data_IF_044467813797
#
_entry.id   IF_044467813797
#
_cell.length_a   1.000
_cell.length_b   1.000
_cell.length_c   1.000
_cell.angle_alpha   90.00
_cell.angle_beta   90.00
_cell.angle_gamma   90.00
#
_symmetry.space_group_name_H-M   'P 1'
#
loop_
_entity.id
_entity.type
_entity.pdbx_description
1 polymer ?
#
# COMPACT_ATOMS: atom_id res chain seq x y z
N UNK A 1 -61.55 23.66 1.30
CA UNK A 1 -62.48 22.93 2.68
C UNK A 1 -61.35 22.26 2.88
N UNK A 2 -60.74 21.92 3.89
CA UNK A 2 -60.53 21.53 5.54
C UNK A 2 -58.94 21.52 5.54
N UNK A 3 -58.86 22.26 6.23
CA UNK A 3 -58.51 22.54 7.55
C UNK A 3 -57.07 21.41 8.29
N UNK A 4 -55.95 22.86 8.82
CA UNK A 4 -55.17 22.64 9.44
C UNK A 4 -54.65 22.08 10.86
N UNK A 5 -54.26 21.21 11.36
CA UNK A 5 -54.30 21.09 12.83
C UNK A 5 -52.77 20.68 13.28
N UNK A 6 -52.24 21.73 13.93
CA UNK A 6 -50.85 21.80 14.75
C UNK A 6 -50.75 21.23 16.03
N UNK A 7 -49.77 20.69 15.92
CA UNK A 7 -49.52 20.38 17.89
C UNK A 7 -48.26 20.94 18.60
N UNK A 8 -47.96 21.90 18.88
CA UNK A 8 -46.80 22.54 19.60
C UNK A 8 -47.36 21.66 20.46
N UNK A 9 -45.70 21.36 21.57
CA UNK A 9 -45.44 20.70 22.66
C UNK A 9 -44.75 21.45 23.64
N UNK A 10 -45.03 22.11 24.37
CA UNK A 10 -44.59 23.68 25.43
C UNK A 10 -43.78 22.44 26.75
N UNK A 11 -42.05 22.83 26.48
CA UNK A 11 -41.51 21.99 28.06
C UNK A 11 -41.67 23.38 29.23
N UNK A 12 -41.67 22.96 30.17
CA UNK A 12 -42.10 24.02 31.18
C UNK A 12 -40.67 23.65 32.22
N UNK A 13 -39.70 25.05 32.32
CA UNK A 13 -38.98 24.95 33.14
C UNK A 13 -39.02 24.99 34.82
N UNK A 14 -38.34 24.24 35.34
CA UNK A 14 -38.56 24.21 37.21
C UNK A 14 -37.42 24.15 37.54
N UNK A 15 -37.50 25.71 38.35
CA UNK A 15 -36.52 25.98 38.80
C UNK A 15 -36.85 25.79 40.73
N UNK A 16 -35.55 25.33 41.40
CA UNK A 16 -35.64 25.34 43.20
C UNK A 16 -34.56 25.88 43.41
N UNK A 17 -34.49 26.49 44.12
CA UNK A 17 -33.75 27.07 44.89
C UNK A 17 -33.60 26.57 46.43
N UNK A 18 -32.77 26.69 46.98
CA UNK A 18 -32.40 26.95 48.51
C UNK A 18 -31.19 26.00 49.34
N UNK A 19 -30.80 26.53 49.44
CA UNK A 19 -29.95 26.18 51.30
C UNK A 19 -28.48 25.69 50.91
N UNK A 20 -28.32 26.92 51.81
CA UNK A 20 -26.96 26.92 52.45
C UNK A 20 -27.27 26.28 54.33
N UNK A 21 -26.28 25.43 54.24
CA UNK A 21 -25.49 24.54 55.16
C UNK A 21 -24.34 25.14 55.80
N UNK A 22 -23.87 26.07 57.04
CA UNK A 22 -22.63 26.29 57.32
C UNK A 22 -22.24 24.80 58.31
N UNK A 23 -20.95 24.12 58.19
CA UNK A 23 -20.54 23.47 59.37
C UNK A 23 -19.22 23.29 59.49
N UNK A 24 -19.28 23.60 60.93
CA UNK A 24 -18.07 24.26 61.66
C UNK A 24 -16.60 23.12 61.72
N UNK A 25 -15.31 23.19 61.45
CA UNK A 25 -14.50 22.25 61.51
C UNK A 25 -14.03 22.43 62.69
N UNK A 26 -13.56 21.33 63.26
CA UNK A 26 -12.57 20.78 63.93
C UNK A 26 -11.66 20.97 64.34
N UNK A 27 -10.88 21.37 65.14
CA UNK A 27 -8.95 21.96 65.00
C UNK A 27 -8.47 20.94 65.25
N UNK A 28 -6.94 20.78 65.00
CA UNK A 28 -5.56 20.75 65.22
C UNK A 28 -5.61 19.09 65.47
N UNK A 29 -4.86 18.45 64.62
CA UNK A 29 -3.83 16.88 64.84
C UNK A 29 -2.69 17.62 64.16
N UNK A 30 -1.77 17.34 65.19
CA UNK A 30 -0.25 18.10 64.47
C UNK A 30 0.15 16.57 64.27
N UNK A 31 0.96 17.05 62.87
CA UNK A 31 1.39 15.42 62.25
C UNK A 31 3.14 15.53 62.25
N UNK A 32 3.71 14.65 63.19
CA UNK A 32 4.93 14.49 63.23
C UNK A 32 5.74 14.23 61.82
N UNK A 33 6.81 14.83 61.71
CA UNK A 33 7.61 15.02 60.23
C UNK A 33 8.06 13.13 59.89
N UNK A 34 8.05 12.49 58.40
CA UNK A 34 8.05 11.50 57.99
C UNK A 34 9.88 10.87 58.95
N UNK A 35 9.94 9.84 58.89
CA UNK A 35 11.45 9.20 59.08
C UNK A 35 11.89 9.14 58.08
N UNK A 36 13.19 9.69 57.99
CA UNK A 36 14.03 9.33 56.47
C UNK A 36 13.85 7.85 55.99
N UNK A 37 13.67 7.33 54.87
CA UNK A 37 14.02 5.92 54.26
C UNK A 37 15.11 5.57 54.17
N UNK A 38 15.19 4.47 54.49
CA UNK A 38 16.45 3.45 54.40
C UNK A 38 16.83 3.66 53.01
N UNK A 39 18.70 4.27 52.90
CA UNK A 39 19.31 4.46 51.54
C UNK A 39 19.32 2.92 51.73
N UNK A 40 19.04 2.41 50.35
CA UNK A 40 19.68 1.04 49.85
C UNK A 40 20.92 1.48 48.99
N UNK A 41 21.79 0.69 49.26
CA UNK A 41 23.14 0.45 48.83
C UNK A 41 22.85 0.33 47.10
N UNK A 42 24.03 0.74 46.34
CA UNK A 42 23.64 -0.21 44.67
C UNK A 42 23.56 -1.25 44.56
N UNK A 43 23.08 -2.42 44.21
CA UNK A 43 23.49 -3.58 43.60
C UNK A 43 24.66 -3.69 43.12
N UNK A 44 25.94 -4.65 42.97
CA UNK A 44 26.82 -4.76 42.65
C UNK A 44 26.45 -4.62 41.23
N UNK A 45 26.98 -4.00 39.69
CA UNK A 45 27.12 -3.68 38.86
C UNK A 45 26.81 -5.59 38.01
N UNK A 46 26.10 -6.43 37.81
CA UNK A 46 26.56 -7.40 36.62
C UNK A 46 27.39 -7.03 35.90
N UNK A 47 28.70 -8.44 35.54
CA UNK A 47 29.77 -8.00 34.56
C UNK A 47 28.74 -8.36 33.49
N UNK A 48 29.10 -6.76 32.47
CA UNK A 48 28.28 -7.28 30.92
C UNK A 48 29.15 -8.21 30.65
N UNK A 49 28.33 -9.62 30.14
CA UNK A 49 28.93 -10.68 29.19
C UNK A 49 29.30 -9.49 28.27
N UNK A 50 30.41 -9.45 28.04
CA UNK A 50 31.52 -9.23 26.43
C UNK A 50 30.79 -10.00 25.30
N UNK A 51 30.23 -9.41 24.81
CA UNK A 51 30.01 -9.51 23.23
C UNK A 51 30.86 -10.57 22.78
N UNK A 52 31.15 -11.61 22.42
CA UNK A 52 31.56 -12.57 21.81
C UNK A 52 32.08 -11.69 20.61
N UNK A 53 32.83 -11.28 19.75
CA UNK A 53 33.58 -10.72 18.20
C UNK A 53 32.79 -11.55 17.22
N UNK A 54 31.81 -11.51 16.63
CA UNK A 54 31.49 -12.38 15.57
C UNK A 54 32.51 -12.30 14.78
N UNK A 55 32.87 -13.94 14.08
CA UNK A 55 33.85 -13.60 12.86
C UNK A 55 33.72 -12.95 11.80
N UNK A 56 34.49 -11.55 11.68
CA UNK A 56 34.52 -10.76 10.27
C UNK A 56 34.53 -11.31 9.33
N UNK A 57 33.56 -12.01 8.54
CA UNK A 57 34.15 -12.52 6.89
C UNK A 57 33.27 -13.34 6.02
N UNK A 58 31.68 -13.43 6.81
CA UNK A 58 30.77 -13.92 6.32
C UNK A 58 30.21 -13.13 5.29
N UNK A 59 29.58 -12.68 4.26
CA UNK A 59 28.99 -11.51 3.68
C UNK A 59 27.28 -11.72 3.86
N UNK A 60 26.61 -10.70 4.76
CA UNK A 60 25.69 -11.01 5.06
C UNK A 60 24.57 -11.75 4.27
N UNK A 61 23.87 -12.83 4.34
CA UNK A 61 23.13 -13.24 3.11
C UNK A 61 21.85 -12.13 3.32
N UNK A 62 21.34 -11.89 1.79
CA UNK A 62 20.87 -11.00 1.59
C UNK A 62 18.90 -11.02 2.25
N UNK A 63 18.15 -10.39 2.46
CA UNK A 63 17.05 -10.47 3.51
C UNK A 63 16.31 -11.57 2.89
N UNK A 64 16.12 -11.19 1.28
CA UNK A 64 15.18 -12.80 0.95
C UNK A 64 15.42 -13.93 1.33
N UNK A 65 16.77 -14.27 1.58
CA UNK A 65 16.90 -15.54 2.00
C UNK A 65 16.77 -15.83 3.15
N UNK A 66 16.22 -14.95 4.38
CA UNK A 66 15.99 -15.35 5.46
C UNK A 66 14.40 -16.64 5.51
N UNK A 67 14.90 -17.41 6.21
CA UNK A 67 14.09 -18.72 6.08
C UNK A 67 13.67 -19.34 5.03
N UNK A 68 14.93 -19.39 3.99
CA UNK A 68 14.92 -20.25 2.90
C UNK A 68 15.11 -21.29 3.02
N UNK A 69 14.58 -22.38 2.63
CA UNK A 69 14.97 -23.71 2.95
C UNK A 69 15.42 -24.39 2.26
N UNK A 70 16.85 -25.16 3.12
CA UNK A 70 17.82 -25.70 2.33
C UNK A 70 17.31 -27.31 1.37
N UNK A 71 16.98 -26.59 0.03
CA UNK A 71 16.86 -27.62 -0.94
C UNK A 71 17.02 -27.29 -2.11
N UNK A 72 17.74 -28.42 -3.05
CA UNK A 72 17.67 -27.72 -4.60
C UNK A 72 16.83 -27.59 -5.05
N UNK A 73 15.26 -26.97 -4.96
CA UNK A 73 14.50 -26.64 -5.62
C UNK A 73 14.97 -24.94 -4.91
N UNK A 74 14.60 -24.66 -3.92
CA UNK A 74 15.09 -23.35 -3.54
C UNK A 74 16.10 -22.88 -3.74
N UNK A 75 17.01 -23.51 -3.98
CA UNK A 75 18.48 -23.01 -4.55
C UNK A 75 18.22 -21.87 -5.72
N UNK A 76 17.58 -22.67 -6.35
CA UNK A 76 17.34 -21.85 -7.91
C UNK A 76 16.63 -20.94 -7.97
N UNK A 77 16.09 -20.50 -6.94
CA UNK A 77 14.99 -19.31 -6.69
C UNK A 77 15.40 -18.14 -6.34
N UNK A 78 15.44 -17.09 -6.61
CA UNK A 78 15.49 -15.88 -6.91
C UNK A 78 14.80 -14.79 -7.46
N UNK A 79 15.05 -13.23 -5.98
CA UNK A 79 14.07 -12.06 -7.15
C UNK A 79 14.29 -11.74 -8.00
N UNK A 80 12.18 -11.58 -9.25
CA UNK A 80 13.23 -11.35 -10.21
C UNK A 80 13.46 -9.70 -10.46
N UNK A 81 14.59 -8.59 -11.01
CA UNK A 81 14.57 -7.58 -10.62
C UNK A 81 14.40 -7.46 -12.65
N UNK A 82 13.63 -6.42 -11.98
CA UNK A 82 13.13 -5.45 -13.70
C UNK A 82 14.63 -4.94 -14.34
N UNK A 83 14.59 -5.28 -15.77
CA UNK A 83 15.81 -4.32 -16.78
C UNK A 83 16.14 -3.34 -16.15
N UNK A 84 17.23 -2.57 -15.99
CA UNK A 84 18.03 -1.29 -15.91
C UNK A 84 17.16 -0.43 -17.36
N UNK A 85 16.91 -1.22 -18.45
CA UNK A 85 16.53 -0.58 -19.25
C UNK A 85 15.09 -1.02 -20.02
N UNK A 86 14.58 -0.16 -20.17
CA UNK A 86 12.91 -1.10 -20.74
C UNK A 86 13.09 -1.45 -22.38
N UNK A 87 12.27 -2.37 -22.27
CA UNK A 87 11.49 -3.03 -23.44
C UNK A 87 11.35 -1.67 -24.45
N UNK A 88 11.56 -2.57 -26.14
CA UNK A 88 11.67 -1.48 -27.07
C UNK A 88 9.98 -1.96 -27.04
N UNK A 89 9.35 -0.77 -27.40
CA UNK A 89 7.48 -0.46 -27.64
C UNK A 89 7.36 -1.47 -28.39
N UNK A 90 7.87 -2.27 -29.63
CA UNK A 90 7.54 -3.18 -30.38
C UNK A 90 7.74 -4.24 -29.96
N UNK A 91 8.90 -4.44 -29.21
CA UNK A 91 8.78 -5.96 -28.66
C UNK A 91 8.01 -6.29 -27.33
N UNK A 92 7.24 -5.47 -26.88
CA UNK A 92 6.20 -5.50 -25.86
C UNK A 92 5.09 -6.38 -25.97
N UNK A 93 4.71 -7.54 -25.24
CA UNK A 93 4.12 -8.92 -25.13
C UNK A 93 2.72 -8.57 -25.39
N UNK A 94 2.38 -7.03 -26.21
CA UNK A 94 0.53 -7.02 -26.26
C UNK A 94 -0.02 -8.17 -26.88
N UNK A 95 0.40 -8.70 -27.86
CA UNK A 95 -0.17 -9.88 -28.76
C UNK A 95 -0.25 -11.37 -27.89
N UNK A 96 0.13 -11.13 -26.58
CA UNK A 96 0.16 -12.41 -25.95
C UNK A 96 -0.66 -11.78 -24.62
N UNK A 97 -1.26 -11.16 -24.54
CA UNK A 97 -2.29 -10.47 -23.27
C UNK A 97 -3.50 -11.21 -23.79
N UNK A 98 -4.64 -11.77 -23.12
CA UNK A 98 -6.03 -11.97 -23.15
C UNK A 98 -6.23 -11.18 -21.97
N UNK A 99 -7.79 -10.34 -22.57
CA UNK A 99 -8.74 -9.98 -21.88
C UNK A 99 -9.96 -10.14 -22.23
N UNK A 100 -11.02 -10.15 -21.12
CA UNK A 100 -12.71 -10.22 -21.16
C UNK A 100 -12.88 -9.30 -23.03
N UNK A 101 -13.80 -10.06 -23.29
CA UNK A 101 -14.71 -9.79 -24.79
C UNK A 101 -14.97 -8.00 -25.12
N UNK A 102 -14.39 -7.43 -26.09
CA UNK A 102 -14.78 -6.27 -26.22
C UNK A 102 -13.64 -5.65 -26.03
N UNK A 103 -12.66 -5.69 -24.86
CA UNK A 103 -11.68 -4.87 -24.06
C UNK A 103 -10.76 -5.22 -25.37
N UNK A 104 -9.94 -4.21 -25.12
CA UNK A 104 -8.64 -4.02 -25.82
C UNK A 104 -7.29 -3.59 -25.31
N UNK A 105 -6.38 -3.57 -25.21
CA UNK A 105 -4.91 -3.36 -24.51
C UNK A 105 -3.80 -2.93 -25.85
N UNK A 106 -3.16 -1.40 -25.61
CA UNK A 106 -2.62 -0.97 -26.41
C UNK A 106 -1.92 -0.56 -25.62
N UNK A 107 -0.26 0.23 -26.14
CA UNK A 107 0.80 0.71 -25.47
C UNK A 107 0.83 2.39 -25.60
N UNK A 108 0.61 2.95 -24.06
CA UNK A 108 0.10 3.82 -23.79
C UNK A 108 1.60 5.02 -24.11
N UNK A 109 2.56 4.27 -23.02
CA UNK A 109 4.31 4.76 -23.31
C UNK A 109 5.05 3.72 -22.88
N UNK A 110 6.20 3.82 -23.49
CA UNK A 110 7.59 2.80 -22.91
C UNK A 110 8.66 3.82 -22.67
N UNK A 111 9.88 2.98 -22.60
CA UNK A 111 11.28 3.50 -22.42
C UNK A 111 10.99 4.54 -20.55
N UNK A 112 10.05 3.92 -19.79
CA UNK A 112 10.09 4.31 -18.70
C UNK A 112 10.48 2.84 -17.35
N UNK A 113 11.89 2.71 -17.50
CA UNK A 113 12.18 1.55 -17.00
C UNK A 113 11.95 1.56 -15.41
N UNK A 114 11.40 0.09 -14.72
CA UNK A 114 11.06 0.11 -13.62
C UNK A 114 9.62 0.77 -13.62
N UNK A 115 8.58 1.06 -14.28
CA UNK A 115 7.82 1.28 -14.23
C UNK A 115 6.63 1.12 -12.76
N UNK A 116 6.38 1.89 -11.69
CA UNK A 116 5.60 1.57 -10.63
C UNK A 116 4.52 2.48 -10.52
N UNK A 117 3.98 2.83 -9.22
CA UNK A 117 2.98 3.89 -9.18
C UNK A 117 2.41 4.84 -10.49
N UNK A 118 1.23 4.88 -10.28
CA UNK A 118 0.57 6.23 -11.52
C UNK A 118 -0.38 6.96 -10.99
N UNK A 119 -0.20 7.77 -11.08
CA UNK A 119 -1.19 8.90 -10.99
C UNK A 119 -1.73 9.58 -12.63
N UNK A 120 -2.87 10.49 -12.54
CA UNK A 120 -3.73 11.26 -13.77
C UNK A 120 -4.04 12.36 -12.88
N UNK A 121 -3.65 13.79 -13.41
CA UNK A 121 -3.88 14.38 -13.00
C UNK A 121 -5.64 15.14 -14.00
N UNK A 122 -5.78 16.53 -13.29
CA UNK A 122 -6.90 16.92 -14.30
C UNK A 122 -6.65 17.29 -15.64
N UNK A 123 -5.68 17.41 -16.12
CA UNK A 123 -4.82 17.96 -17.73
C UNK A 123 -4.80 16.07 -18.54
N UNK A 124 -4.64 15.85 -17.85
CA UNK A 124 -4.37 13.78 -18.24
C UNK A 124 -3.11 13.90 -18.64
N UNK A 125 -2.29 14.23 -17.80
CA UNK A 125 -0.84 14.10 -16.83
C UNK A 125 -0.70 12.82 -16.84
N UNK A 126 0.00 11.73 -16.90
CA UNK A 126 -0.15 10.86 -16.04
C UNK A 126 1.73 10.52 -15.87
N UNK A 127 1.60 10.69 -14.06
CA UNK A 127 2.89 10.49 -13.43
C UNK A 127 3.08 9.18 -12.70
N UNK A 128 4.19 8.88 -13.21
CA UNK A 128 5.25 7.66 -13.42
C UNK A 128 6.39 7.50 -12.31
N UNK A 129 6.23 6.86 -11.45
CA UNK A 129 7.59 6.47 -10.18
C UNK A 129 8.41 5.31 -11.01
N UNK A 130 9.39 5.56 -10.47
CA UNK A 130 10.37 4.26 -11.25
C UNK A 130 11.36 4.53 -10.12
N UNK A 131 11.46 3.35 -9.30
CA UNK A 131 11.98 2.61 -7.46
C UNK A 131 13.41 2.59 -7.78
N UNK A 132 13.95 1.80 -8.68
CA UNK A 132 15.69 1.55 -9.33
C UNK A 132 15.40 2.44 -10.15
N UNK A 133 15.46 3.80 -10.92
CA UNK A 133 15.96 4.72 -11.45
C UNK A 133 15.87 6.04 -10.77
N UNK A 134 15.52 6.11 -9.77
CA UNK A 134 15.81 7.36 -8.35
C UNK A 134 14.53 8.27 -9.14
N UNK A 135 13.43 8.31 -9.75
CA UNK A 135 12.89 8.79 -10.48
C UNK A 135 11.26 9.38 -10.94
N UNK A 136 10.95 10.59 -10.67
CA UNK A 136 9.71 10.46 -11.13
C UNK A 136 9.23 10.77 -12.61
N UNK A 137 8.62 10.19 -13.61
CA UNK A 137 8.69 10.71 -14.50
C UNK A 137 6.98 11.41 -15.28
N UNK A 138 6.75 12.25 -15.92
CA UNK A 138 5.09 12.70 -16.70
C UNK A 138 5.38 12.21 -17.97
N UNK A 139 4.25 11.84 -18.50
CA UNK A 139 3.31 11.41 -19.62
C UNK A 139 2.41 12.37 -20.33
N UNK A 140 3.38 13.23 -20.68
CA UNK A 140 2.44 14.61 -21.57
C UNK A 140 1.78 13.83 -22.75
N UNK A 141 0.42 14.28 -23.06
CA UNK A 141 -0.26 13.81 -24.21
C UNK A 141 -0.20 15.27 -25.00
N UNK A 142 0.07 15.45 -25.98
CA UNK A 142 -0.20 16.48 -26.95
C UNK A 142 -0.99 16.18 -28.43
N UNK A 143 -2.12 15.94 -28.47
CA UNK A 143 -3.06 15.55 -29.65
C UNK A 143 -2.51 14.19 -30.13
N UNK A 144 -2.33 13.21 -28.97
CA UNK A 144 -1.95 11.79 -29.39
C UNK A 144 -0.69 11.25 -29.33
N UNK A 145 -0.04 13.25 -29.31
CA UNK A 145 1.68 12.50 -29.45
C UNK A 145 2.11 12.52 -27.80
N UNK A 146 3.00 11.63 -27.41
CA UNK A 146 2.77 11.18 -26.10
C UNK A 146 4.42 11.19 -25.66
N UNK A 147 4.69 12.04 -25.14
CA UNK A 147 6.17 12.66 -24.64
C UNK A 147 6.63 12.46 -23.02
N UNK A 148 7.43 12.19 -22.67
CA UNK A 148 8.56 11.04 -21.13
C UNK A 148 8.96 12.42 -21.28
N UNK A 149 8.86 12.77 -20.05
CA UNK A 149 9.72 13.93 -19.10
C UNK A 149 9.83 13.40 -17.58
N UNK A 150 11.15 13.68 -17.13
CA UNK A 150 11.67 14.00 -16.02
C UNK A 150 11.69 14.68 -15.18
N UNK A 151 10.11 14.35 -14.14
CA UNK A 151 9.84 15.93 -13.42
C UNK A 151 10.80 15.63 -11.82
N UNK A 152 10.95 14.50 -11.68
CA UNK A 152 12.09 14.39 -10.12
C UNK A 152 13.20 13.29 -10.28
N UNK A 153 14.35 13.51 -9.88
CA UNK A 153 15.27 12.52 -10.00
C UNK A 153 16.48 12.95 -8.93
N UNK A 154 17.16 11.54 -8.49
CA UNK A 154 18.26 11.46 -7.00
C UNK A 154 17.13 11.56 -6.21
N UNK A 155 16.51 10.59 -6.19
CA UNK A 155 15.43 10.38 -5.04
C UNK A 155 15.59 8.89 -4.59
N UNK A 156 15.66 8.34 -3.25
CA UNK A 156 15.55 7.29 -2.41
C UNK A 156 14.80 6.40 -2.44
N UNK A 157 14.77 5.77 -4.16
CA UNK A 157 14.35 4.33 -4.50
C UNK A 157 12.21 5.00 -4.05
N UNK A 158 11.75 6.11 -5.09
CA UNK A 158 10.48 6.55 -5.06
C UNK A 158 9.70 5.67 -5.40
N UNK A 159 8.89 5.30 -4.59
CA UNK A 159 7.55 3.74 -5.24
C UNK A 159 6.44 4.37 -5.39
N UNK A 160 5.78 4.79 -4.23
CA UNK A 160 4.54 5.99 -4.05
C UNK A 160 4.70 7.35 -4.48
N UNK A 161 3.45 7.25 -5.19
CA UNK A 161 3.12 9.14 -5.59
C UNK A 161 1.59 9.10 -5.39
N UNK A 162 1.11 10.57 -4.91
CA UNK A 162 0.01 10.73 -5.18
C UNK A 162 -0.08 12.27 -5.37
N UNK A 163 -0.98 12.44 -6.15
CA UNK A 163 -1.88 14.25 -6.42
C UNK A 163 -2.62 14.59 -5.73
N UNK A 164 -2.79 15.82 -5.42
CA UNK A 164 -3.84 16.23 -4.42
C UNK A 164 -3.83 18.10 -5.13
N UNK A 165 -5.20 18.55 -5.22
CA UNK A 165 -4.79 19.91 -5.85
C UNK A 165 -3.67 20.18 -6.80
N UNK A 166 -3.06 19.69 -7.99
CA UNK A 166 -2.13 19.71 -8.49
C UNK A 166 -0.77 20.20 -7.57
N UNK A 167 -0.90 19.53 -6.61
CA UNK A 167 0.39 18.94 -5.80
C UNK A 167 0.56 17.39 -5.93
N UNK A 168 2.22 17.59 -6.44
CA UNK A 168 2.63 16.09 -6.51
C UNK A 168 3.09 15.65 -5.70
N UNK A 169 2.68 14.17 -4.19
CA UNK A 169 3.77 13.65 -3.55
C UNK A 169 4.48 13.02 -3.46
N UNK A 170 5.50 12.63 -2.76
CA UNK A 170 6.41 11.55 -3.36
C UNK A 170 7.12 11.30 -2.15
N UNK A 171 6.59 9.52 -1.93
CA UNK A 171 7.62 8.92 -0.82
C UNK A 171 8.70 7.58 -1.56
N UNK A 172 9.82 8.44 -0.75
CA UNK A 172 10.87 7.42 -0.78
C UNK A 172 10.81 6.91 0.65
N UNK A 173 12.08 5.75 0.46
CA UNK A 173 12.35 5.11 2.05
C UNK A 173 11.79 5.75 2.86
N UNK A 174 12.66 6.94 3.27
CA UNK A 174 13.25 7.67 4.52
C UNK A 174 12.29 8.71 4.96
N UNK A 175 11.49 9.06 3.60
CA UNK A 175 10.82 10.23 3.51
C UNK A 175 9.54 10.38 2.40
N UNK A 176 8.59 11.80 2.83
CA UNK A 176 7.65 12.21 2.02
C UNK A 176 7.91 13.45 1.82
N UNK A 177 7.91 14.05 0.16
CA UNK A 177 8.30 15.47 -0.48
C UNK A 177 7.20 15.65 -0.92
N UNK A 178 7.20 16.89 -1.74
CA UNK A 178 6.04 17.28 -2.33
C UNK A 178 6.47 18.18 -3.47
N UNK A 179 6.06 18.42 -4.49
CA UNK A 179 5.91 19.57 -5.70
C UNK A 179 4.82 19.95 -6.00
N UNK A 180 4.74 21.60 -5.49
CA UNK A 180 3.50 21.95 -5.19
C UNK A 180 3.16 22.23 -6.61
N UNK A 181 1.94 22.48 -7.40
CA UNK A 181 1.93 23.08 -9.00
C UNK A 181 2.84 22.55 -9.67
N UNK A 182 2.62 21.07 -10.02
CA UNK A 182 3.72 20.43 -10.43
C UNK A 182 3.64 20.66 -11.99
N UNK A 183 2.30 20.58 -13.05
CA UNK A 183 1.52 20.90 -14.42
C UNK A 183 1.85 21.91 -14.88
N UNK A 184 2.34 22.74 -13.67
CA UNK A 184 3.01 24.18 -14.86
C UNK A 184 4.32 24.11 -14.62
N UNK A 185 5.12 23.21 -14.11
CA UNK A 185 6.38 22.97 -14.21
C UNK A 185 7.11 21.70 -14.91
N UNK A 186 6.57 21.40 -15.44
CA UNK A 186 6.96 19.79 -16.27
C UNK A 186 8.40 19.99 -16.94
N UNK A 187 8.79 21.32 -17.28
CA UNK A 187 10.08 21.78 -18.16
C UNK A 187 10.99 22.19 -17.80
N UNK A 188 10.59 22.09 -16.17
CA UNK A 188 11.77 22.93 -15.19
C UNK A 188 11.47 22.64 -13.80
N UNK A 189 11.24 21.70 -13.24
CA UNK A 189 10.87 21.27 -11.83
C UNK A 189 11.34 21.66 -11.14
N UNK A 190 10.86 22.07 -10.03
CA UNK A 190 11.96 21.98 -9.03
C UNK A 190 12.12 20.96 -8.02
N UNK A 191 13.34 21.32 -7.12
CA UNK A 191 13.56 19.60 -5.91
C UNK A 191 12.56 20.03 -5.30
N UNK A 192 12.06 18.32 -4.98
CA UNK A 192 11.14 18.20 -4.19
C UNK A 192 11.38 18.67 -3.09
N UNK A 193 10.40 19.64 -2.08
CA UNK A 193 10.32 19.86 -0.42
C UNK A 193 9.97 18.55 0.28
N UNK A 194 10.86 17.98 0.98
CA UNK A 194 10.45 16.76 2.65
C UNK A 194 9.52 17.74 3.47
N UNK A 195 8.12 17.05 3.42
CA UNK A 195 7.39 17.30 4.56
C UNK A 195 7.62 16.44 5.51
N UNK A 196 7.61 15.26 5.11
CA UNK A 196 7.65 14.01 6.35
C UNK A 196 9.11 13.64 6.71
N UNK A 197 9.74 13.41 7.16
CA UNK A 197 11.22 12.70 7.06
C UNK A 197 11.48 11.63 8.31
N UNK A 198 10.48 11.37 9.43
CA UNK A 198 10.44 10.64 10.36
C UNK A 198 10.02 8.85 9.80
N UNK A 199 10.81 8.35 8.92
CA UNK A 199 10.60 7.19 8.38
C UNK A 199 11.46 6.37 8.73
N UNK A 200 11.31 5.33 9.64
CA UNK A 200 12.67 4.50 8.93
C UNK A 200 13.54 3.84 7.81
N UNK A 201 14.50 3.44 7.77
CA UNK A 201 15.39 3.74 6.67
C UNK A 201 15.95 2.13 5.73
N UNK A 202 15.40 0.91 6.43
CA UNK A 202 15.48 0.03 6.31
C UNK A 202 15.09 -0.42 4.85
N UNK A 203 15.68 -1.21 4.05
CA UNK A 203 15.61 -1.64 2.58
C UNK A 203 14.67 -2.71 2.15
N UNK A 204 14.57 -3.46 2.92
CA UNK A 204 13.47 -4.74 2.94
C UNK A 204 12.13 -3.90 3.35
N UNK A 205 11.19 -4.24 2.15
CA UNK A 205 10.21 -3.43 2.38
C UNK A 205 9.75 -2.14 2.75
N UNK A 206 11.07 -1.10 3.08
CA UNK A 206 11.29 0.12 2.65
C UNK A 206 10.71 1.07 2.02
N UNK A 207 10.06 0.48 0.84
CA UNK A 207 9.05 1.18 -0.33
C UNK A 207 7.74 1.60 0.48
N UNK A 208 7.34 2.92 0.02
CA UNK A 208 5.82 3.26 0.45
C UNK A 208 4.95 3.22 -0.66
N UNK A 209 3.91 2.75 -0.52
CA UNK A 209 2.34 3.69 -1.48
C UNK A 209 2.33 4.68 -1.13
N UNK A 210 1.53 4.99 -1.42
CA UNK A 210 1.15 6.70 -0.73
C UNK A 210 -0.74 6.94 -2.03
N UNK A 211 -1.39 7.11 -1.24
CA UNK A 211 -2.62 7.51 -1.32
C UNK A 211 -3.36 8.59 -0.70
N UNK A 212 -4.36 9.47 -1.19
CA UNK A 212 -4.71 10.72 -0.87
C UNK A 212 -5.92 9.85 -0.29
N UNK A 213 -6.49 10.15 1.28
CA UNK A 213 -7.99 9.67 1.59
C UNK A 213 -8.94 10.65 1.39
N UNK A 214 -10.24 10.25 1.58
CA UNK A 214 -11.50 11.13 1.25
C UNK A 214 -11.30 12.09 2.86
N UNK A 215 -10.13 12.20 3.79
CA UNK A 215 -10.37 13.19 4.71
C UNK A 215 -9.20 13.73 4.30
N UNK A 216 -8.82 14.25 2.87
CA UNK A 216 -7.58 15.11 2.91
C UNK A 216 -6.41 14.65 3.64
N UNK A 217 -5.97 13.67 3.88
CA UNK A 217 -4.60 12.89 4.43
C UNK A 217 -4.41 11.99 3.53
N UNK A 218 -2.89 12.23 3.33
CA UNK A 218 -1.71 11.37 2.88
C UNK A 218 -2.00 9.71 3.64
N UNK A 219 -2.19 8.74 3.08
CA UNK A 219 -1.76 7.06 3.51
C UNK A 219 -0.88 6.86 2.94
N UNK A 220 0.10 5.53 3.71
CA UNK A 220 1.21 5.14 3.76
C UNK A 220 1.47 3.90 4.36
N UNK A 221 2.31 2.90 3.78
CA UNK A 221 2.62 1.94 4.92
C UNK A 221 4.17 2.43 5.65
N UNK A 222 4.33 1.26 6.30
CA UNK A 222 5.62 1.57 6.83
C UNK A 222 5.94 -0.24 7.12
N UNK A 223 6.69 -1.06 6.13
CA UNK A 223 6.99 -2.32 5.91
C UNK A 223 7.91 -3.12 7.00
N UNK A 224 7.54 -3.89 7.04
CA UNK A 224 8.52 -5.03 8.17
C UNK A 224 9.71 -4.98 7.75
N UNK A 225 11.02 -4.83 8.35
CA UNK A 225 12.17 -4.70 8.26
C UNK A 225 12.74 -5.92 8.14
N UNK A 226 12.20 -6.77 7.77
CA UNK A 226 12.75 -8.49 7.14
C UNK A 226 11.37 -9.32 6.78
N UNK A 227 12.06 -10.87 6.10
CA UNK A 227 10.83 -11.22 5.98
C UNK A 227 10.13 -11.36 6.81
N UNK A 228 10.70 -11.91 8.25
CA UNK A 228 9.58 -12.91 9.10
C UNK A 228 10.75 -12.60 10.27
N UNK A 229 10.16 -11.73 11.48
CA UNK A 229 10.80 -11.35 12.71
C UNK A 229 9.33 -10.27 13.34
N UNK A 230 9.98 -10.53 14.74
CA UNK A 230 9.15 -9.41 15.55
C UNK A 230 9.52 -7.67 15.18
N UNK A 231 8.61 -7.29 14.77
CA UNK A 231 8.98 -5.94 14.07
C UNK A 231 8.91 -4.92 15.58
N UNK A 232 10.18 -4.15 14.85
CA UNK A 232 9.54 -2.74 16.07
C UNK A 232 8.27 -1.82 16.35
N UNK A 233 7.90 -1.38 17.02
CA UNK A 233 6.74 -0.35 17.30
C UNK A 233 6.58 0.61 16.16
N UNK A 234 7.65 0.62 15.21
CA UNK A 234 6.92 2.08 14.45
C UNK A 234 7.14 0.74 12.69
N UNK A 235 7.27 -0.35 12.42
CA UNK A 235 7.40 -1.20 11.52
C UNK A 235 5.57 -1.93 11.61
N UNK A 236 5.50 -2.31 10.73
CA UNK A 236 4.66 -3.30 10.45
C UNK A 236 3.03 -2.66 10.41
N UNK A 237 3.05 -1.35 9.41
CA UNK A 237 1.75 -0.18 10.28
C UNK A 237 1.50 0.16 8.49
N UNK A 238 0.09 0.37 8.60
CA UNK A 238 -0.53 1.49 7.65
C UNK A 238 -0.33 2.88 8.74
N UNK A 239 0.11 4.05 8.18
CA UNK A 239 -0.04 5.45 8.64
C UNK A 239 -0.92 6.66 8.07
N UNK A 240 -1.43 7.67 8.51
CA UNK A 240 -1.76 8.55 7.61
C UNK A 240 -1.05 9.86 8.41
N UNK A 241 -0.99 10.99 7.32
CA UNK A 241 -0.39 12.09 8.26
C UNK A 241 -1.48 13.35 7.31
N UNK A 242 -1.43 14.61 7.76
CA UNK A 242 -1.97 15.77 6.98
C UNK A 242 -1.02 16.29 5.47
N UNK A 243 -1.47 16.98 4.90
CA UNK A 243 -0.87 16.98 4.08
C UNK A 243 0.38 18.03 3.83
N UNK A 244 0.07 18.47 4.96
CA UNK A 244 2.07 19.58 5.19
C UNK A 244 2.47 18.42 6.09
N UNK A 245 2.52 17.33 6.38
CA UNK A 245 3.57 16.39 7.04
C UNK A 245 3.20 16.20 8.17
N UNK A 246 2.24 16.81 8.86
CA UNK A 246 1.91 16.92 10.79
C UNK A 246 0.74 15.90 10.96
N UNK A 247 0.73 15.63 12.09
CA UNK A 247 -0.35 15.02 12.26
C UNK A 247 -0.59 13.50 11.86
N UNK A 248 1.10 12.71 12.44
CA UNK A 248 0.96 11.62 12.19
C UNK A 248 0.19 10.68 13.33
N UNK A 249 -0.70 10.03 12.76
CA UNK A 249 -1.37 8.52 13.22
C UNK A 249 -1.44 7.11 12.64
N UNK A 250 -1.34 5.83 13.22
CA UNK A 250 -1.40 4.75 12.99
C UNK A 250 -2.57 4.25 12.81
N UNK A 251 -3.15 3.78 11.48
CA UNK A 251 -4.14 3.24 11.20
C UNK A 251 -4.71 1.52 11.18
N UNK A 252 -3.21 1.08 10.94
CA UNK A 252 -3.75 -0.55 11.26
C UNK A 252 -2.36 -1.19 11.46
N UNK A 253 -2.07 -2.46 12.32
CA UNK A 253 -1.10 -3.33 13.01
C UNK A 253 -0.87 -4.28 12.02
N UNK A 254 0.13 -5.10 12.24
CA UNK A 254 0.44 -6.53 11.78
C UNK A 254 0.22 -6.61 10.23
N UNK A 255 0.87 -5.55 9.86
CA UNK A 255 0.94 -5.70 7.74
C UNK A 255 2.17 -5.86 7.60
N UNK A 256 2.87 -7.17 7.08
CA UNK A 256 4.08 -6.93 6.52
C UNK A 256 4.36 -6.42 5.37
N UNK A 257 3.63 -6.26 4.41
CA UNK A 257 4.09 -5.22 3.28
C UNK A 257 2.89 -4.67 2.34
N UNK A 258 2.78 -3.81 1.92
CA UNK A 258 1.41 -3.03 1.21
C UNK A 258 2.35 -2.51 0.02
N UNK A 259 1.69 -2.65 -1.36
CA UNK A 259 2.01 -1.78 -2.70
C UNK A 259 1.06 -1.61 -3.61
N UNK A 260 -0.15 -1.13 -2.48
CA UNK A 260 -1.83 -1.09 -3.11
C UNK A 260 -2.51 -0.74 -2.33
N UNK A 261 -3.40 0.50 -2.15
CA UNK A 261 -4.08 0.86 -0.80
C UNK A 261 -5.31 1.87 -1.94
N UNK A 262 -6.82 1.90 -1.76
CA UNK A 262 -7.63 2.66 -2.66
C UNK A 262 -8.78 2.99 -1.66
N UNK A 263 -10.16 3.20 -1.86
CA UNK A 263 -10.65 3.78 -0.54
C UNK A 263 -12.08 3.14 -1.91
N UNK A 264 -12.93 2.57 -1.04
CA UNK A 264 -14.05 2.15 -1.56
C UNK A 264 -15.29 3.79 -1.86
N UNK A 265 -14.97 3.90 -3.42
CA UNK A 265 -16.09 5.29 -3.83
C UNK A 265 -17.27 5.79 -2.94
N UNK A 266 -18.06 4.75 -2.40
CA UNK A 266 -19.47 4.94 -1.56
C UNK A 266 -18.89 4.92 -0.09
N UNK A 267 -18.60 4.03 0.32
CA UNK A 267 -18.60 3.76 1.84
C UNK A 267 -17.27 4.55 2.50
N UNK A 268 -16.15 4.81 1.63
CA UNK A 268 -14.92 5.39 1.97
C UNK A 268 -13.85 4.57 2.75
N UNK A 269 -14.88 3.29 3.01
CA UNK A 269 -13.47 2.72 3.44
C UNK A 269 -12.38 1.91 2.90
N UNK A 270 -11.65 2.18 3.86
CA UNK A 270 -9.51 1.93 2.91
C UNK A 270 -9.54 0.21 2.50
N UNK A 271 -9.66 -0.33 1.46
CA UNK A 271 -8.56 -1.32 1.49
C UNK A 271 -7.23 -1.72 0.70
N UNK A 272 -6.84 -2.82 0.85
CA UNK A 272 -5.29 -2.69 0.53
C UNK A 272 -4.94 -4.20 0.27
N UNK A 273 -3.75 -4.58 -0.84
CA UNK A 273 -3.42 -5.40 -0.97
C UNK A 273 -1.81 -5.48 0.01
N UNK A 274 -1.50 -6.74 0.51
CA UNK A 274 -0.32 -7.00 1.44
C UNK A 274 0.06 -8.25 0.89
N UNK A 275 1.20 -8.11 0.71
CA UNK A 275 2.50 -9.49 0.42
C UNK A 275 2.41 -10.19 1.67
N UNK A 276 2.68 -11.56 2.05
CA UNK A 276 2.82 -12.09 2.90
C UNK A 276 4.02 -12.83 2.82
N UNK A 277 4.82 -13.47 4.55
CA UNK A 277 5.93 -13.78 4.42
C UNK A 277 6.54 -14.68 3.34
N UNK A 278 7.68 -14.98 3.19
CA UNK A 278 8.21 -16.07 1.71
C UNK A 278 8.22 -17.59 2.73
N UNK A 279 8.92 -18.16 1.93
CA UNK A 279 9.44 -19.25 2.47
C UNK A 279 8.86 -20.10 3.53
N UNK A 280 7.37 -20.25 3.61
CA UNK A 280 6.43 -21.07 4.82
C UNK A 280 6.27 -22.58 3.72
N UNK A 281 5.61 -22.62 2.53
CA UNK A 281 6.08 -23.43 1.84
C UNK A 281 5.53 -22.48 0.20
N UNK A 282 5.41 -23.76 -0.84
CA UNK A 282 5.08 -23.26 -2.06
C UNK A 282 3.58 -22.65 -1.98
N UNK A 283 3.00 -22.72 -1.77
CA UNK A 283 1.31 -23.16 -1.31
C UNK A 283 0.97 -22.19 -0.48
N UNK A 284 1.57 -21.87 0.55
CA UNK A 284 1.43 -21.26 1.90
C UNK A 284 2.50 -20.10 2.06
N UNK A 285 1.68 -18.85 2.75
CA UNK A 285 0.53 -18.16 2.40
C UNK A 285 0.23 -17.60 1.50
N UNK A 286 -1.44 -17.72 1.43
CA UNK A 286 -1.81 -16.91 0.48
C UNK A 286 -1.76 -15.23 1.25
N UNK A 287 -1.16 -14.13 0.04
CA UNK A 287 -1.31 -13.28 -0.12
C UNK A 287 -2.39 -12.62 0.43
N UNK A 288 -2.76 -11.15 0.60
CA UNK A 288 -4.12 -11.23 1.39
C UNK A 288 -5.12 -9.63 0.34
N UNK A 289 -6.39 -9.52 0.13
CA UNK A 289 -6.92 -8.45 0.19
C UNK A 289 -7.68 -8.03 1.49
N UNK A 290 -7.23 -6.81 2.37
CA UNK A 290 -8.38 -6.32 3.62
C UNK A 290 -8.43 -5.12 3.36
N UNK A 291 -9.09 -5.14 4.57
CA UNK A 291 -9.78 -3.82 4.41
C UNK A 291 -9.92 -2.92 6.48
N UNK A 292 -10.00 -1.87 6.16
CA UNK A 292 -10.04 -1.16 7.76
C UNK A 292 -11.01 -0.77 8.03
N UNK A 293 -11.71 -1.22 9.07
CA UNK A 293 -12.73 -0.99 9.33
C UNK A 293 -12.58 -0.29 10.64
N UNK A 294 -11.89 -0.52 11.61
CA UNK A 294 -11.50 0.36 13.01
C UNK A 294 -10.14 0.45 12.93
N UNK A 295 -10.01 2.09 12.48
CA UNK A 295 -8.69 2.39 12.15
C UNK A 295 -7.92 2.73 13.88
N UNK A 296 -7.04 2.14 13.83
CA UNK A 296 -5.87 2.21 14.69
C UNK A 296 -6.15 1.28 16.27
N UNK A 297 -7.37 -0.01 15.58
CA UNK A 297 -7.02 -1.14 16.30
C UNK A 297 -7.46 -2.31 15.33
N UNK A 298 -7.42 -2.38 14.05
CA UNK A 298 -7.25 -3.37 13.66
C UNK A 298 -5.76 -3.95 13.47
N UNK A 299 -5.73 -5.23 13.76
CA UNK A 299 -4.34 -5.70 13.48
C UNK A 299 -4.23 -6.91 12.75
N UNK A 300 -3.41 -7.07 11.62
CA UNK A 300 -3.90 -7.79 10.35
C UNK A 300 -2.75 -9.18 10.64
N UNK A 301 -2.18 -9.67 11.63
CA UNK A 301 -1.80 -10.75 12.13
C UNK A 301 -0.43 -10.81 11.85
N UNK A 302 0.52 -10.31 11.02
CA UNK A 302 1.61 -10.08 10.70
C UNK A 302 2.84 -9.52 12.53
N UNK A 303 3.44 -10.45 12.89
CA UNK A 303 4.31 -11.81 12.78
C UNK A 303 3.83 -13.29 12.96
N UNK A 304 2.79 -13.09 13.91
CA UNK A 304 2.02 -14.51 14.21
C UNK A 304 1.15 -15.32 13.54
N UNK A 305 -0.02 -14.83 12.28
CA UNK A 305 -0.93 -15.44 11.48
C UNK A 305 -0.45 -14.76 10.15
N UNK A 306 -0.62 -15.95 9.01
CA UNK A 306 -0.40 -15.15 7.99
C UNK A 306 -1.61 -15.63 7.10
N UNK A 307 -2.04 -15.13 5.78
CA UNK A 307 -3.25 -15.17 4.97
C UNK A 307 -4.17 -15.16 5.67
N UNK A 308 -4.41 -15.12 7.08
CA UNK A 308 -5.94 -15.00 8.00
C UNK A 308 -6.09 -16.35 8.44
N UNK A 309 -5.36 -17.35 8.30
CA UNK A 309 -5.74 -18.61 9.07
C UNK A 309 -4.50 -19.80 9.13
N UNK A 310 -3.26 -18.86 8.65
CA UNK A 310 -1.86 -19.84 9.07
C UNK A 310 -1.21 -19.12 10.72
N UNK A 311 -1.06 -19.88 11.24
CA UNK A 311 -0.08 -19.68 12.19
C UNK A 311 1.29 -19.48 11.65
N UNK A 312 2.01 -18.58 11.93
CA UNK A 312 3.41 -18.67 12.08
C UNK A 312 4.18 -20.01 12.51
N UNK A 313 5.28 -20.86 12.25
CA UNK A 313 5.85 -21.72 13.19
C UNK A 313 6.58 -21.28 14.11
N UNK A 314 6.97 -20.22 13.86
CA UNK A 314 8.05 -19.56 15.21
C UNK A 314 7.74 -18.49 15.63
N UNK A 315 6.46 -17.73 15.68
CA UNK A 315 5.69 -16.84 16.43
C UNK A 315 4.54 -17.06 17.02
N UNK A 316 3.53 -17.95 16.13
CA UNK A 316 2.31 -18.34 16.19
C UNK A 316 2.29 -19.35 17.59
N UNK A 317 3.11 -19.27 18.18
CA UNK A 317 2.61 -19.99 19.55
C UNK A 317 2.03 -19.48 20.90
N UNK A 318 0.83 -20.48 21.54
CA UNK A 318 0.07 -19.84 21.96
C UNK A 318 -0.98 -18.56 21.73
N UNK A 319 -1.15 -18.32 20.21
CA UNK A 319 -1.83 -17.65 19.72
C UNK A 319 -2.82 -18.79 18.95
N UNK A 320 -4.12 -17.37 18.69
CA UNK A 320 -4.88 -17.78 17.06
C UNK A 320 -5.06 -17.02 16.40
N UNK A 321 -5.22 -17.57 15.12
CA UNK A 321 -5.59 -16.57 13.97
C UNK A 321 -6.57 -15.75 13.93
N UNK A 322 -8.13 -16.07 15.23
CA UNK A 322 -9.01 -15.41 15.35
C UNK A 322 -8.78 -14.34 15.86
N UNK A 323 -7.72 -13.80 16.58
CA UNK A 323 -7.49 -12.88 17.26
C UNK A 323 -7.08 -11.54 16.71
N UNK A 324 -7.10 -11.87 15.00
CA UNK A 324 -6.47 -11.07 14.03
C UNK A 324 -7.19 -10.75 13.02
N UNK A 325 -7.53 -9.41 12.64
CA UNK A 325 -8.91 -9.20 11.71
C UNK A 325 -8.29 -9.66 10.09
N UNK A 326 -9.42 -10.20 9.97
CA UNK A 326 -9.79 -11.51 9.06
C UNK A 326 -9.44 -10.31 7.39
N UNK A 327 -9.01 -11.35 6.60
CA UNK A 327 -8.44 -10.58 5.02
C UNK A 327 -10.35 -10.51 4.32
N UNK A 328 -10.59 -9.65 3.69
CA UNK A 328 -11.98 -10.09 2.53
C UNK A 328 -11.37 -11.24 1.74
N UNK A 329 -10.50 -11.12 1.37
CA UNK A 329 -10.43 -12.82 0.32
C UNK A 329 -8.94 -12.73 0.67
N UNK A 330 -8.44 -14.03 -0.59
CA UNK A 330 -6.94 -14.60 -0.63
C UNK A 330 -6.75 -14.52 -2.24
N UNK A 331 -5.45 -14.28 -2.26
CA UNK A 331 -5.47 -13.58 -3.45
C UNK A 331 -3.95 -14.39 -4.13
N UNK A 332 -3.99 -15.89 -3.63
CA UNK A 332 -2.66 -16.66 -4.12
C UNK A 332 -1.86 -16.93 -3.52
N UNK A 333 -0.95 -17.72 -3.10
CA UNK A 333 -0.35 -17.95 -2.26
C UNK A 333 1.17 -17.24 -3.34
N UNK A 334 2.20 -16.03 -2.38
CA UNK A 334 3.26 -15.35 -3.64
C UNK A 334 2.69 -15.04 -4.31
N UNK A 335 1.75 -14.49 -4.77
CA UNK A 335 1.03 -13.42 -6.25
C UNK A 335 1.75 -12.55 -5.69
N UNK A 336 2.44 -11.58 -4.77
CA UNK A 336 2.63 -10.14 -5.04
C UNK A 336 1.86 -9.11 -5.34
N UNK A 337 0.51 -9.27 -5.49
CA UNK A 337 -0.67 -8.13 -5.13
C UNK A 337 0.06 -6.61 -4.88
N UNK A 338 -0.10 -6.07 -5.84
CA UNK A 338 0.41 -4.76 -5.75
C UNK A 338 -0.51 -3.62 -5.53
N UNK A 339 -0.45 -2.92 -6.56
CA UNK A 339 -1.90 -1.72 -7.06
C UNK A 339 -3.17 -2.67 -6.91
N UNK A 340 -3.82 -1.74 -6.46
CA UNK A 340 -5.39 -2.01 -6.49
C UNK A 340 -6.16 -0.57 -6.54
N UNK A 341 -7.46 -0.72 -7.44
CA UNK A 341 -8.35 0.59 -7.77
C UNK A 341 -9.61 0.43 -8.02
N UNK A 342 -10.30 1.07 -7.04
CA UNK A 342 -12.14 0.63 -7.65
C UNK A 342 -12.23 1.46 -8.91
N UNK A 343 -12.99 0.60 -9.46
CA UNK A 343 -13.24 1.14 -11.14
C UNK A 343 -13.86 1.98 -10.55
N UNK A 344 -14.18 3.11 -11.00
CA UNK A 344 -15.29 4.72 -10.80
C UNK A 344 -15.56 5.47 -12.56
N UNK A 345 -14.80 4.49 -13.63
CA UNK A 345 -14.91 5.05 -14.88
C UNK A 345 -16.36 5.00 -15.34
N UNK A 346 -16.44 5.18 -16.48
CA UNK A 346 -17.82 4.57 -17.31
C UNK A 346 -17.58 4.30 -18.75
N UNK A 347 -16.54 4.08 -19.10
CA UNK A 347 -15.95 3.44 -20.64
C UNK A 347 -16.45 1.57 -20.09
N UNK A 348 -16.51 1.11 -19.34
CA UNK A 348 -16.29 -0.37 -19.20
C UNK A 348 -17.66 -0.46 -18.64
N UNK A 349 -18.49 -2.08 -19.41
CA UNK A 349 -19.89 -2.17 -18.68
C UNK A 349 -20.05 -2.17 -17.18
N UNK A 350 -21.42 -2.25 -16.89
CA UNK A 350 -21.39 -1.40 -15.34
C UNK A 350 -21.54 -2.47 -14.17
N UNK A 351 -20.88 -3.74 -14.49
CA UNK A 351 -20.66 -4.78 -13.81
C UNK A 351 -19.09 -4.25 -12.81
N UNK A 352 -18.39 -4.20 -14.03
CA UNK A 352 -16.94 -3.25 -13.55
C UNK A 352 -17.39 -2.24 -12.27
N UNK A 353 -18.00 -1.33 -12.42
CA UNK A 353 -18.49 -0.56 -11.34
C UNK A 353 -18.65 -0.66 -10.00
N UNK A 354 -17.38 -0.01 -8.98
CA UNK A 354 -17.20 -0.46 -7.54
C UNK A 354 -16.67 -1.69 -7.72
N UNK A 355 -15.40 -2.62 -8.68
CA UNK A 355 -15.28 -3.55 -8.57
C UNK A 355 -13.84 -3.44 -8.14
N UNK A 356 -12.88 -4.05 -7.76
CA UNK A 356 -11.48 -3.83 -7.58
C UNK A 356 -10.73 -4.49 -8.30
N UNK A 357 -10.06 -3.43 -9.35
CA UNK A 357 -8.65 -4.16 -10.00
C UNK A 357 -7.46 -4.24 -9.00
N UNK A 358 -6.24 -5.22 -9.63
CA UNK A 358 -5.82 -5.71 -8.79
C UNK A 358 -4.71 -6.48 -9.32
N UNK A 359 -3.24 -5.90 -9.53
CA UNK A 359 -2.48 -6.03 -10.32
C UNK A 359 -1.49 -7.25 -9.51
N UNK A 360 -1.30 -8.73 -9.68
CA UNK A 360 -0.72 -9.45 -9.20
C UNK A 360 0.84 -9.37 -9.74
N UNK A 361 1.86 -8.98 -8.98
CA UNK A 361 3.01 -9.14 -9.54
C UNK A 361 3.97 -10.24 -10.54
N UNK A 362 3.38 -11.07 -9.36
CA UNK A 362 3.87 -12.78 -9.89
C UNK A 362 4.96 -12.80 -8.85
N UNK A 363 5.10 -14.44 -8.12
CA UNK A 363 5.66 -15.15 -7.87
C UNK A 363 7.45 -14.76 -8.02
N UNK A 364 8.30 -14.93 -7.08
CA UNK A 364 9.54 -15.69 -7.70
C UNK A 364 10.58 -16.46 -6.77
N UNK A 365 9.59 -16.68 -5.65
CA UNK A 365 9.93 -17.72 -4.85
C UNK A 365 8.96 -19.10 -4.97
N UNK A 366 8.83 -19.35 -6.26
CA UNK A 366 7.71 -20.70 -6.22
C UNK A 366 8.57 -21.41 -7.60
N UNK A 367 8.37 -22.82 -7.71
CA UNK A 367 8.62 -23.52 -8.94
C UNK A 367 7.99 -23.22 -9.86
N UNK A 368 6.70 -23.63 -9.69
CA UNK A 368 5.62 -23.03 -10.69
C UNK A 368 4.86 -21.84 -10.26
N UNK A 369 5.50 -20.51 -10.85
CA UNK A 369 5.01 -18.99 -11.13
C UNK A 369 3.89 -19.52 -11.34
N UNK A 370 2.62 -17.75 -10.38
CA UNK A 370 1.77 -17.46 -10.34
C UNK A 370 1.91 -16.11 -10.51
N UNK A 371 0.94 -15.41 -10.77
CA UNK A 371 0.60 -13.92 -10.78
C UNK A 371 1.00 -13.58 -12.40
N UNK A 372 1.66 -12.05 -12.26
CA UNK A 372 1.91 -12.00 -13.65
C UNK A 372 0.61 -11.65 -14.71
N UNK A 373 -0.65 -10.66 -13.61
CA UNK A 373 -1.30 -11.33 -13.93
C UNK A 373 -2.62 -9.79 -13.37
N UNK A 374 -3.78 -9.36 -13.79
CA UNK A 374 -4.29 -8.74 -13.34
C UNK A 374 -5.74 -9.39 -12.89
N UNK A 375 -6.14 -8.96 -11.88
CA UNK A 375 -7.57 -9.99 -11.44
C UNK A 375 -8.29 -8.80 -10.52
N UNK A 376 -10.23 -9.22 -10.66
CA UNK A 376 -10.87 -8.15 -10.03
C UNK A 376 -11.17 -8.63 -9.19
N UNK A 377 -11.31 -8.31 -7.74
CA UNK A 377 -12.18 -8.60 -6.64
C UNK A 377 -13.76 -7.56 -7.12
N UNK A 378 -14.96 -8.87 -7.08
CA UNK A 378 -16.02 -8.26 -7.38
C UNK A 378 -16.82 -8.23 -5.29
N UNK A 379 -17.31 -6.99 -5.44
CA UNK A 379 -18.02 -7.11 -3.82
C UNK A 379 -19.39 -7.20 -3.86
N UNK A 380 -19.60 -7.96 -2.26
CA UNK A 380 -21.20 -7.37 -2.01
C UNK A 380 -21.40 -6.37 -1.45
N UNK A 381 -22.55 -6.06 -1.15
CA UNK A 381 -23.03 -4.99 -0.35
C UNK A 381 -22.53 -4.54 0.52
N UNK A 382 -22.23 -5.36 1.41
CA UNK A 382 -21.35 -5.34 2.65
C UNK A 382 -19.95 -5.03 2.53
N UNK A 383 -19.13 -4.63 1.41
CA UNK A 383 -18.16 -4.98 0.95
C UNK A 383 -17.47 -5.93 1.20
N UNK A 384 -17.77 -7.22 1.33
CA UNK A 384 -16.91 -8.53 1.09
C UNK A 384 -16.94 -8.74 0.11
N UNK A 385 -15.91 -9.36 -0.13
CA UNK A 385 -15.60 -10.06 -1.72
C UNK A 385 -16.39 -11.18 -1.85
N UNK A 386 -17.16 -11.56 -3.10
CA UNK A 386 -18.04 -12.28 -3.57
C UNK A 386 -16.95 -13.18 -4.71
N UNK A 387 -16.44 -12.78 -5.41
CA UNK A 387 -15.53 -13.83 -5.99
C UNK A 387 -14.10 -12.84 -7.22
N UNK A 388 -13.29 -13.50 -6.99
CA UNK A 388 -12.00 -12.97 -7.34
C UNK A 388 -11.66 -13.77 -8.81
N UNK A 389 -11.47 -13.10 -9.92
CA UNK A 389 -12.12 -13.09 -11.37
C UNK A 389 -10.30 -12.52 -12.17
N UNK A 390 -9.89 -13.40 -13.31
CA UNK A 390 -8.69 -12.67 -14.11
C UNK A 390 -9.67 -11.89 -14.95
N UNK A 391 -8.83 -10.36 -15.45
CA UNK A 391 -8.99 -10.10 -16.04
C UNK A 391 -8.07 -9.59 -17.29
N UNK A 392 -6.50 -9.42 -17.02
CA UNK A 392 -5.35 -9.69 -17.98
C UNK A 392 -4.85 -10.92 -17.52
N UNK A 393 -4.87 -11.15 -18.93
CA UNK A 393 -3.76 -12.74 -18.50
C UNK A 393 -2.50 -12.34 -19.10
N UNK A 394 -1.29 -13.39 -19.71
CA UNK A 394 -0.78 -13.43 -20.60
C UNK A 394 0.85 -13.22 -20.49
N UNK A 395 1.03 -12.21 -18.67
CA UNK A 395 1.94 -11.81 -19.28
C UNK A 395 3.10 -13.15 -18.32
N UNK A 396 2.36 -14.10 -18.39
CA UNK A 396 3.16 -15.21 -17.14
C UNK A 396 2.85 -16.41 -18.57
N UNK A 397 4.02 -16.68 -19.56
CA UNK A 397 3.91 -17.92 -20.14
C UNK A 397 5.06 -18.91 -20.03
N UNK A 398 4.73 -20.33 -20.22
CA UNK A 398 5.69 -21.33 -19.75
C UNK A 398 6.64 -21.00 -19.00
N UNK A 399 6.31 -20.88 -17.36
CA UNK A 399 6.88 -20.36 -16.32
C UNK A 399 7.91 -19.25 -16.54
N UNK A 400 7.62 -18.04 -17.62
CA UNK A 400 8.32 -16.83 -17.96
C UNK A 400 7.65 -15.95 -17.63
N UNK A 401 7.64 -14.83 -17.38
CA UNK A 401 7.57 -13.28 -17.21
C UNK A 401 8.12 -12.59 -18.58
N UNK A 402 6.90 -12.35 -19.19
CA UNK A 402 6.77 -11.26 -20.33
C UNK A 402 6.80 -9.85 -19.85
N UNK A 403 5.99 -9.68 -18.72
CA UNK A 403 6.11 -8.83 -18.10
C UNK A 403 5.68 -8.82 -17.06
N UNK A 404 5.42 -7.89 -15.67
CA UNK A 404 4.97 -7.54 -14.48
C UNK A 404 4.08 -6.81 -14.04
N UNK A 405 3.00 -6.46 -14.21
CA UNK A 405 1.88 -5.57 -13.74
C UNK A 405 2.21 -5.05 -12.11
N UNK A 406 2.10 -3.54 -12.01
CA UNK A 406 2.26 -3.01 -10.79
C UNK A 406 1.26 -2.24 -10.20
N UNK A 407 0.35 -1.18 -10.83
CA UNK A 407 -0.07 -0.38 -10.67
C UNK A 407 -1.28 0.48 -11.79
N UNK A 408 -2.44 0.46 -11.44
CA UNK A 408 -3.52 1.01 -12.29
C UNK A 408 -3.82 2.62 -11.71
N UNK A 409 -4.33 2.81 -12.84
CA UNK A 409 -4.78 4.44 -12.75
C UNK A 409 -6.55 4.43 -13.83
N UNK A 410 -7.19 5.68 -13.72
CA UNK A 410 -7.99 5.81 -14.48
C UNK A 410 -8.02 7.11 -15.42
N UNK A 411 -8.02 7.14 -16.83
CA UNK A 411 -8.11 8.42 -17.25
C UNK A 411 -9.57 8.55 -17.49
N UNK A 412 -10.07 9.91 -17.53
CA UNK A 412 -11.13 11.05 -17.60
C UNK A 412 -12.36 10.46 -18.73
N UNK A 413 -11.74 9.49 -19.97
CA UNK A 413 -12.83 8.58 -20.46
C UNK A 413 -13.00 7.34 -20.04
N UNK A 414 -12.47 7.47 -19.10
CA UNK A 414 -12.70 5.44 -17.93
C UNK A 414 -12.07 4.42 -18.33
N UNK A 415 -11.11 4.99 -19.77
CA UNK A 415 -9.94 3.95 -19.85
C UNK A 415 -8.98 3.50 -18.79
N UNK A 416 -8.40 2.28 -18.31
CA UNK A 416 -7.46 2.26 -17.64
C UNK A 416 -6.06 2.16 -17.94
N UNK A 417 -5.10 3.00 -16.97
CA UNK A 417 -3.54 2.75 -17.64
C UNK A 417 -3.57 1.98 -16.82
N UNK A 418 -2.19 0.85 -17.07
CA UNK A 418 -1.40 -0.21 -16.42
C UNK A 418 -0.21 -0.38 -16.22
N UNK A 419 0.82 0.12 -15.33
CA UNK A 419 1.98 0.16 -14.94
C UNK A 419 2.37 -1.45 -15.56
N UNK A 420 3.83 -1.37 -16.16
CA UNK A 420 4.55 -2.83 -16.43
C UNK A 420 6.48 -2.18 -16.12
N UNK A 421 6.78 -2.82 -14.83
CA UNK A 421 8.21 -2.04 -13.97
C UNK A 421 9.33 -3.18 -14.99
N UNK A 422 8.55 -4.27 -15.31
CA UNK A 422 9.58 -5.60 -15.89
C UNK A 422 9.69 -5.14 -17.26
N UNK A 423 8.81 -4.49 -17.82
CA UNK A 423 8.95 -4.07 -19.54
C UNK A 423 9.58 -1.94 -19.44
N UNK A 424 9.03 -1.55 -18.74
CA UNK A 424 9.40 -0.40 -18.20
C UNK A 424 8.35 0.41 -18.97
N UNK A 425 7.01 -0.02 -19.29
CA UNK A 425 6.07 0.55 -20.05
C UNK A 425 4.45 0.55 -19.16
N UNK A 426 3.88 1.63 -19.49
CA UNK A 426 2.71 1.72 -19.41
C UNK A 426 1.38 1.65 -20.45
N UNK A 427 0.48 0.28 -20.10
CA UNK A 427 -0.44 -0.25 -21.24
C UNK A 427 -1.66 0.87 -20.91
N UNK A 428 -2.74 0.65 -21.99
CA UNK A 428 -3.92 1.54 -21.74
C UNK A 428 -4.98 0.53 -22.29
N UNK A 429 -5.52 0.20 -21.36
CA UNK A 429 -7.44 -0.67 -21.59
C UNK A 429 -8.08 -0.16 -21.81
N UNK A 430 -8.99 -0.51 -23.22
CA UNK A 430 -10.18 0.80 -23.57
C UNK A 430 -11.08 -0.61 -23.48
N UNK A 431 -12.38 -0.23 -23.67
CA UNK A 431 -13.63 -0.92 -24.13
C UNK A 431 -14.48 -0.78 -25.14
N UNK A 432 -14.91 -1.50 -26.12
CA UNK A 432 -15.85 -1.19 -27.16
C UNK A 432 -15.08 -1.89 -28.26
N UNK A 433 -15.91 -1.50 -29.85
CA UNK A 433 -15.72 -1.96 -30.93
C UNK A 433 -14.09 -1.89 -30.91
N UNK A 434 -13.34 -2.31 -31.82
CA UNK A 434 -12.09 -2.34 -32.09
C UNK A 434 -11.87 -0.72 -33.32
N UNK A 435 -10.98 0.09 -32.40
CA UNK A 435 -10.93 1.43 -32.94
C UNK A 435 -10.25 0.60 -34.60
N UNK A 436 -10.59 0.60 -35.56
CA UNK A 436 -9.76 0.78 -37.23
C UNK A 436 -8.85 1.72 -36.98
N UNK A 437 -7.40 1.83 -36.36
CA UNK A 437 -6.51 2.22 -36.37
C UNK A 437 -6.35 3.41 -37.84
N UNK A 438 -6.89 4.25 -38.20
CA UNK A 438 -6.44 5.35 -39.52
C UNK A 438 -5.35 4.74 -39.98
N UNK A 439 -5.82 4.52 -40.75
CA UNK A 439 -4.15 4.12 -41.59
C UNK A 439 -3.62 5.42 -42.33
#
# INVERSE_FOLDING_TARGET
MTTILSRSWTFLFAALAGGLAAAVAPAGAQQSPPSPAPTTAPAPANPALAATPTPSGAAEKPSWMQAMPDNPAAADLAPVVPPPIATAADKLPVAKLHLPKNFQIEVYASGIPDARSLRVDDKGTVFVSSRRQDKVYAIVDSNGKREVKIVAKGLNSPNGIALHNGTLYIAEINKISKIDNIEAQLDNPPQPTVIYSDLPSDAPHGWKFLAVGPDNKLYFNIGAPCNICMPSPTHAQLRRINLDGSGAEVIAHGIRQVVGMDFHPISKVLYFTENQRDWLSEDQPNDKLNRVLHPGQDNFGYPYCHGGDILDPQFGWGRSCNEFTKPVAQLGPHSAPLGMRFYTGHMFPGQYRNTIFIARHGSWNKTHKIGGDVVIAVLNSDGTVRSVEPFITGFLVDNKYLGRPVDMEFLKDGSMLLSDDFDGAVYRITYGPAHQAAR
#
